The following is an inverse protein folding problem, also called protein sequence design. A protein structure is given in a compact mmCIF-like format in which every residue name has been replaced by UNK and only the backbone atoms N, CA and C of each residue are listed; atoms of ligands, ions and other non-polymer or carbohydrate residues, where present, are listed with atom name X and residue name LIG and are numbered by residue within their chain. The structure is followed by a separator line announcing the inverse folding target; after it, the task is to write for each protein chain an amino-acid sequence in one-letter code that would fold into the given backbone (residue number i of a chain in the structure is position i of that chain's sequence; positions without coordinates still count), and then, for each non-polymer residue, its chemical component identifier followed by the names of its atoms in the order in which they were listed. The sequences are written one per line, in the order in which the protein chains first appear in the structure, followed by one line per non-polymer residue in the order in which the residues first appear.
data_IF_260834275329
#
_entry.id   IF_260834275329
#
_cell.length_a   1.000
_cell.length_b   1.000
_cell.length_c   1.000
_cell.angle_alpha   90.00
_cell.angle_beta   90.00
_cell.angle_gamma   90.00
#
_symmetry.space_group_name_H-M   'P 1'
#
loop_
_entity.id
_entity.type
_entity.pdbx_description
1 polymer ?
#
# COMPACT_ATOMS: atom_id res chain seq x y z
N UNK A 1 -27.84 64.09 -39.79
CA UNK A 1 -28.68 63.09 -40.39
C UNK A 1 -27.54 61.98 -40.76
N UNK A 2 -27.73 61.17 -40.48
CA UNK A 2 -28.28 60.65 -40.19
C UNK A 2 -28.58 58.96 -39.72
N UNK A 3 -28.95 58.46 -38.61
CA UNK A 3 -29.18 56.90 -38.05
C UNK A 3 -28.46 56.89 -37.00
N UNK A 4 -28.98 56.05 -36.00
CA UNK A 4 -28.97 55.66 -34.89
C UNK A 4 -28.33 54.10 -35.34
N UNK A 5 -27.76 54.03 -33.93
CA UNK A 5 -27.58 52.55 -33.30
C UNK A 5 -28.20 52.34 -32.02
N UNK A 6 -29.39 51.41 -32.26
CA UNK A 6 -29.47 50.92 -31.15
C UNK A 6 -29.35 50.57 -29.40
N UNK A 7 -29.40 50.77 -28.71
CA UNK A 7 -29.23 50.22 -27.45
C UNK A 7 -29.51 48.70 -27.33
N UNK A 8 -29.09 47.69 -26.71
CA UNK A 8 -28.92 46.63 -26.21
C UNK A 8 -27.69 46.33 -24.36
N UNK A 9 -28.58 46.96 -23.33
CA UNK A 9 -27.65 47.23 -22.59
C UNK A 9 -27.92 46.00 -21.93
N UNK A 10 -26.54 45.00 -21.61
CA UNK A 10 -25.87 43.76 -20.44
C UNK A 10 -25.60 44.71 -19.66
N UNK A 11 -26.02 44.99 -18.51
CA UNK A 11 -24.78 45.13 -17.15
C UNK A 11 -24.83 44.20 -16.75
N UNK A 12 -24.00 43.20 -17.45
CA UNK A 12 -23.71 42.20 -16.63
C UNK A 12 -22.71 42.34 -15.41
N UNK A 13 -23.61 42.55 -13.54
CA UNK A 13 -23.07 43.22 -12.58
C UNK A 13 -21.85 42.35 -12.36
N UNK A 14 -21.18 42.78 -11.89
CA UNK A 14 -19.83 41.35 -11.23
C UNK A 14 -20.33 41.48 -10.10
N UNK A 15 -21.39 39.45 -9.46
CA UNK A 15 -21.80 39.35 -8.23
C UNK A 15 -20.03 38.99 -7.91
N UNK A 16 -19.60 40.01 -7.25
CA UNK A 16 -18.36 39.50 -6.04
C UNK A 16 -19.08 39.07 -5.74
N UNK A 17 -18.32 37.71 -5.26
CA UNK A 17 -18.69 36.26 -4.73
C UNK A 17 -18.72 36.77 -2.86
N UNK A 18 -18.94 37.63 -2.18
CA UNK A 18 -18.67 38.17 -0.98
C UNK A 18 -19.77 37.62 -0.39
N UNK A 19 -20.64 37.27 -0.44
CA UNK A 19 -22.41 37.06 0.55
C UNK A 19 -22.05 35.57 1.26
N UNK A 20 -21.08 34.69 0.90
CA UNK A 20 -20.94 33.41 2.20
C UNK A 20 -21.63 33.68 3.30
N UNK A 21 -21.22 34.80 3.89
CA UNK A 21 -21.20 35.24 5.15
C UNK A 21 -22.77 35.50 5.10
N UNK A 22 -23.45 35.60 4.39
CA UNK A 22 -24.90 35.66 4.46
C UNK A 22 -25.95 34.22 4.27
N UNK A 23 -24.90 33.36 4.49
CA UNK A 23 -25.42 31.96 4.63
C UNK A 23 -25.90 31.45 6.18
N UNK A 24 -27.40 31.41 6.78
CA UNK A 24 -27.10 30.80 8.00
C UNK A 24 -26.50 29.32 8.01
N UNK A 25 -25.66 28.93 9.46
CA UNK A 25 -25.01 28.04 9.61
C UNK A 25 -25.64 26.54 9.20
N UNK A 26 -26.93 26.15 9.18
CA UNK A 26 -27.28 24.90 9.09
C UNK A 26 -27.25 24.47 7.70
N UNK A 27 -27.87 25.67 7.00
CA UNK A 27 -27.82 25.52 5.57
C UNK A 27 -26.15 25.32 5.48
N UNK A 28 -24.95 26.10 5.50
CA UNK A 28 -23.72 25.51 5.48
C UNK A 28 -23.42 24.08 5.75
N UNK A 29 -23.92 23.88 6.97
CA UNK A 29 -23.56 22.39 7.62
C UNK A 29 -24.51 21.07 5.98
N UNK A 30 -25.43 21.93 5.90
CA UNK A 30 -26.47 20.61 4.94
C UNK A 30 -25.23 20.78 3.60
N UNK A 31 -24.94 21.87 2.84
CA UNK A 31 -24.10 21.59 2.05
C UNK A 31 -23.02 21.48 2.08
N UNK A 32 -22.18 21.05 3.17
CA UNK A 32 -21.20 20.59 3.52
C UNK A 32 -21.10 18.92 3.47
N UNK A 33 -22.03 18.32 4.32
CA UNK A 33 -22.02 17.13 4.35
C UNK A 33 -22.23 16.05 3.01
N UNK A 34 -22.75 16.79 2.00
CA UNK A 34 -22.58 16.49 0.84
C UNK A 34 -21.40 16.63 -0.65
N UNK A 35 -20.61 17.27 0.24
CA UNK A 35 -19.20 17.38 -0.29
C UNK A 35 -18.12 16.48 0.05
N UNK A 36 -17.30 15.87 -1.12
CA UNK A 36 -16.33 14.85 -0.90
C UNK A 36 -15.29 15.19 0.29
N UNK A 37 -15.19 14.18 0.91
CA UNK A 37 -13.78 14.92 1.84
C UNK A 37 -12.66 15.24 1.72
N UNK A 38 -12.36 15.23 0.27
CA UNK A 38 -11.11 16.18 -0.71
C UNK A 38 -11.41 17.27 -0.67
N UNK A 39 -13.23 17.40 -1.25
CA UNK A 39 -12.96 19.01 -1.25
C UNK A 39 -13.13 19.68 -0.28
N UNK A 40 -13.93 19.25 0.58
CA UNK A 40 -14.43 19.40 2.34
C UNK A 40 -12.61 20.09 3.05
N UNK A 41 -11.47 19.39 2.58
CA UNK A 41 -10.30 19.41 2.90
C UNK A 41 -9.73 21.35 1.82
N UNK A 42 -9.99 21.22 0.83
CA UNK A 42 -9.74 21.99 -0.19
C UNK A 42 -10.65 23.68 0.91
N UNK A 43 -11.74 23.16 0.64
CA UNK A 43 -12.88 24.09 1.21
C UNK A 43 -12.15 24.73 2.45
N UNK A 44 -11.98 24.09 3.56
CA UNK A 44 -11.38 24.62 4.65
C UNK A 44 -10.21 25.49 4.69
N UNK A 45 -9.62 25.88 3.07
CA UNK A 45 -8.12 26.35 3.23
C UNK A 45 -8.40 27.62 2.68
N UNK A 46 -9.71 28.13 1.84
CA UNK A 46 -10.24 28.95 0.90
C UNK A 46 -10.71 30.17 1.81
N UNK A 47 -10.77 30.29 2.81
CA UNK A 47 -10.86 31.43 4.06
C UNK A 47 -10.88 30.77 5.35
N UNK A 48 -10.90 31.78 6.58
CA UNK A 48 -10.61 31.51 7.75
C UNK A 48 -12.19 30.82 8.48
N UNK A 49 -13.21 31.57 7.66
CA UNK A 49 -14.68 31.40 8.08
C UNK A 49 -14.69 29.75 8.07
N UNK A 50 -14.72 29.40 7.11
CA UNK A 50 -14.32 28.08 6.55
C UNK A 50 -13.66 26.78 7.26
N UNK A 51 -12.53 27.31 7.47
CA UNK A 51 -11.43 26.61 8.24
C UNK A 51 -11.96 26.56 9.85
N UNK A 52 -12.18 27.53 10.38
CA UNK A 52 -12.99 27.61 11.74
C UNK A 52 -13.97 26.41 11.77
N UNK A 53 -14.82 26.30 11.03
CA UNK A 53 -15.69 25.30 10.48
C UNK A 53 -16.12 24.02 10.77
N UNK A 54 -14.89 23.50 9.45
CA UNK A 54 -14.49 22.25 8.95
C UNK A 54 -13.09 22.01 9.94
N UNK A 55 -12.51 22.13 10.47
CA UNK A 55 -10.74 21.80 11.07
C UNK A 55 -10.92 21.75 12.92
N UNK A 56 -11.79 21.45 13.16
CA UNK A 56 -12.63 21.75 14.95
C UNK A 56 -12.23 20.36 14.81
N UNK A 57 -11.42 19.70 15.87
CA UNK A 57 -10.98 18.18 16.17
C UNK A 57 -11.94 17.71 17.07
N UNK A 58 -12.51 18.98 17.80
CA UNK A 58 -13.49 18.16 19.42
C UNK A 58 -15.08 18.70 18.80
N UNK A 59 -15.50 19.42 17.73
CA UNK A 59 -16.91 19.97 17.52
C UNK A 59 -17.15 18.71 17.10
N UNK A 60 -18.26 18.07 17.68
CA UNK A 60 -19.69 17.46 17.15
C UNK A 60 -19.99 17.49 15.99
N UNK A 61 -20.62 18.95 15.98
CA UNK A 61 -21.07 19.56 13.81
C UNK A 61 -19.83 19.01 12.87
N UNK A 62 -18.34 19.75 13.49
CA UNK A 62 -17.73 19.18 12.33
C UNK A 62 -17.27 17.73 12.04
N UNK A 63 -17.25 16.81 13.23
CA UNK A 63 -17.11 15.46 12.94
C UNK A 63 -18.31 15.51 12.55
N UNK A 64 -19.46 15.30 12.88
CA UNK A 64 -20.58 14.82 12.02
C UNK A 64 -20.71 15.34 10.71
N UNK A 65 -19.91 16.38 9.75
CA UNK A 65 -19.90 17.08 8.74
C UNK A 65 -19.15 16.10 7.87
N UNK A 66 -17.79 15.40 8.28
CA UNK A 66 -16.62 14.79 7.89
C UNK A 66 -17.40 13.59 7.94
N UNK A 67 -17.98 12.96 9.26
CA UNK A 67 -18.87 11.69 9.11
C UNK A 67 -19.49 11.09 7.92
N UNK A 68 -20.42 12.19 7.47
CA UNK A 68 -21.50 12.27 6.57
C UNK A 68 -20.65 12.10 5.09
N UNK A 69 -19.51 13.08 5.26
CA UNK A 69 -18.74 13.15 3.85
C UNK A 69 -18.49 11.60 3.58
N UNK A 70 -17.80 10.82 4.50
CA UNK A 70 -17.02 9.71 4.05
C UNK A 70 -18.19 8.54 3.99
N UNK A 71 -19.01 8.60 4.73
CA UNK A 71 -19.93 7.76 4.71
C UNK A 71 -20.70 7.71 3.08
N UNK A 72 -20.88 8.46 2.75
CA UNK A 72 -21.67 8.86 1.86
C UNK A 72 -20.86 8.66 0.21
N UNK A 73 -19.39 9.26 0.03
CA UNK A 73 -18.47 9.20 -0.83
C UNK A 73 -17.43 8.06 -0.95
N UNK A 74 -17.29 7.70 0.35
CA UNK A 74 -15.94 6.28 0.27
C UNK A 74 -16.41 5.20 0.47
N UNK A 75 -16.32 4.27 -0.40
CA UNK A 75 -16.79 2.84 -0.28
C UNK A 75 -16.05 1.85 0.66
N UNK A 76 -14.76 2.36 0.67
CA UNK A 76 -13.91 1.88 2.14
C UNK A 76 -13.00 2.87 2.45
N UNK A 77 -12.96 2.92 3.30
CA UNK A 77 -13.16 1.79 5.14
C UNK A 77 -14.33 2.13 5.57
N UNK A 78 -15.56 1.29 5.54
CA UNK A 78 -16.62 0.99 6.24
C UNK A 78 -16.47 1.44 7.71
N UNK A 79 -15.23 0.94 8.45
CA UNK A 79 -15.35 1.24 10.02
C UNK A 79 -15.47 2.48 9.72
N UNK A 80 -15.95 3.06 11.49
CA UNK A 80 -15.81 4.53 12.15
C UNK A 80 -14.52 4.80 12.43
N UNK A 81 -13.60 5.28 12.47
CA UNK A 81 -12.27 5.96 13.15
C UNK A 81 -11.74 5.10 14.59
N UNK A 82 -11.20 4.88 14.70
CA UNK A 82 -10.93 4.39 16.24
C UNK A 82 -11.18 5.52 17.13
N UNK A 83 -11.36 4.67 18.86
CA UNK A 83 -11.89 5.83 19.48
C UNK A 83 -11.64 7.13 19.33
N UNK A 84 -9.65 6.90 19.69
CA UNK A 84 -8.99 8.04 19.87
C UNK A 84 -8.48 8.70 18.52
N UNK A 85 -9.50 8.56 17.62
CA UNK A 85 -8.95 9.69 16.17
C UNK A 85 -10.49 9.98 16.01
N UNK A 86 -10.23 11.40 15.16
CA UNK A 86 -11.12 12.49 14.77
C UNK A 86 -11.62 12.16 13.41
N UNK A 87 -12.50 12.34 12.55
CA UNK A 87 -13.05 11.93 11.25
C UNK A 87 -11.93 12.53 10.20
N UNK A 88 -11.13 14.09 10.46
CA UNK A 88 -10.43 14.51 9.78
C UNK A 88 -8.98 14.02 9.62
N UNK A 89 -8.47 13.22 10.56
CA UNK A 89 -7.43 12.40 10.87
C UNK A 89 -7.47 11.20 10.32
N UNK A 90 -8.59 10.63 10.55
CA UNK A 90 -8.84 9.08 9.81
C UNK A 90 -8.72 9.22 7.96
N UNK A 91 -9.85 10.03 7.96
CA UNK A 91 -9.94 10.46 6.18
C UNK A 91 -8.53 11.14 5.44
N UNK A 92 -7.78 11.72 6.53
CA UNK A 92 -6.45 12.13 6.09
C UNK A 92 -6.01 10.79 6.00
N UNK A 93 -5.84 9.93 6.96
CA UNK A 93 -4.97 8.82 6.96
C UNK A 93 -5.45 7.89 5.67
N UNK A 94 -6.78 7.80 5.61
CA UNK A 94 -7.39 6.96 4.38
C UNK A 94 -6.77 7.48 3.17
N UNK A 95 -6.88 8.81 3.01
CA UNK A 95 -7.01 9.20 1.25
C UNK A 95 -5.78 10.00 1.11
N UNK A 96 -4.96 10.25 2.05
CA UNK A 96 -3.39 11.02 1.33
C UNK A 96 -2.89 9.67 1.30
N UNK A 97 -1.95 9.57 0.26
CA UNK A 97 -1.17 8.48 -0.27
C UNK A 97 0.42 8.62 0.08
N UNK A 98 0.37 9.64 1.30
CA UNK A 98 1.92 10.22 1.55
C UNK A 98 2.65 9.51 2.67
N UNK A 99 3.68 9.71 3.00
CA UNK A 99 4.44 8.96 3.99
C UNK A 99 4.19 10.03 5.01
N UNK A 100 3.90 9.56 6.42
CA UNK A 100 3.63 10.67 7.27
C UNK A 100 5.03 11.29 7.69
N UNK A 101 6.12 10.80 7.44
CA UNK A 101 7.47 11.01 8.04
C UNK A 101 7.94 12.19 7.21
N UNK A 102 8.21 11.35 6.22
CA UNK A 102 9.01 11.64 4.46
C UNK A 102 8.09 12.68 3.52
N UNK A 103 7.07 13.06 3.52
CA UNK A 103 5.63 13.45 3.00
C UNK A 103 5.93 12.99 1.22
N UNK A 104 6.94 11.84 0.60
CA UNK A 104 7.66 11.24 -0.66
C UNK A 104 6.89 9.84 -0.46
N UNK A 105 6.74 9.29 -1.41
CA UNK A 105 6.63 7.60 -2.29
C UNK A 105 5.06 7.62 -1.79
N UNK A 106 5.01 6.46 -2.13
CA UNK A 106 3.30 5.80 -2.10
C UNK A 106 3.80 5.04 -0.81
N UNK A 107 2.63 4.63 0.21
CA UNK A 107 3.08 4.54 1.67
C UNK A 107 2.21 3.67 2.27
N UNK A 108 2.16 2.55 2.80
CA UNK A 108 1.16 1.47 3.13
C UNK A 108 0.82 2.35 4.48
N UNK A 109 -0.49 2.50 4.73
CA UNK A 109 -1.23 2.52 6.24
C UNK A 109 -0.99 1.34 7.54
N UNK A 110 -0.15 1.26 8.18
CA UNK A 110 -0.16 0.72 9.36
C UNK A 110 -0.94 0.86 10.53
N UNK A 111 -2.49 0.81 10.33
CA UNK A 111 -3.51 1.20 11.25
C UNK A 111 -2.88 0.81 12.57
N UNK A 112 -2.30 -0.17 13.28
CA UNK A 112 -1.60 0.03 14.46
C UNK A 112 -0.39 0.67 15.27
N UNK A 113 0.01 1.77 14.12
CA UNK A 113 0.91 2.95 15.00
C UNK A 113 -0.24 4.61 14.11
N UNK A 114 -1.82 4.22 13.26
CA UNK A 114 -2.72 5.26 12.75
C UNK A 114 -1.40 6.00 12.05
N UNK A 115 -0.65 5.66 10.84
CA UNK A 115 0.17 6.00 10.24
C UNK A 115 0.21 5.68 9.31
N UNK A 116 1.03 6.70 7.80
CA UNK A 116 1.28 5.60 6.91
C UNK A 116 2.79 6.07 6.58
N UNK A 117 3.57 4.68 6.41
CA UNK A 117 4.74 4.70 5.95
C UNK A 117 5.17 4.02 4.69
N UNK A 118 6.46 4.86 4.32
CA UNK A 118 6.88 4.40 3.06
C UNK A 118 8.17 2.89 3.57
N UNK A 119 8.77 2.16 3.12
CA UNK A 119 9.26 0.90 3.47
C UNK A 119 10.31 1.35 4.11
N UNK A 120 10.72 2.75 3.51
CA UNK A 120 12.44 3.36 4.46
C UNK A 120 12.29 3.55 5.54
N UNK A 121 10.75 4.62 5.86
CA UNK A 121 10.54 5.11 6.98
C UNK A 121 10.16 3.86 8.23
N UNK A 122 9.44 3.00 7.74
CA UNK A 122 8.90 1.53 8.67
C UNK A 122 10.04 1.34 9.27
N UNK A 123 11.31 0.95 7.87
CA UNK A 123 12.38 0.22 9.00
C UNK A 123 13.09 1.16 9.91
N UNK A 124 13.26 2.46 9.62
CA UNK A 124 14.19 3.26 10.10
C UNK A 124 13.49 3.42 11.89
N UNK A 125 11.95 3.54 11.65
CA UNK A 125 11.58 3.67 13.01
C UNK A 125 10.68 2.69 13.65
N UNK A 126 11.10 1.37 13.31
CA UNK A 126 10.00 0.37 14.02
C UNK A 126 11.56 -0.65 14.35
N UNK A 127 11.72 -1.74 15.50
CA UNK A 127 12.33 -2.43 15.76
C UNK A 127 12.03 -3.41 16.45
N UNK A 128 12.40 -4.61 16.16
CA UNK A 128 11.99 -5.97 16.82
C UNK A 128 13.10 -6.46 17.98
N UNK A 129 12.53 -7.00 18.98
CA UNK A 129 12.99 -7.35 20.73
C UNK A 129 14.02 -7.88 20.76
N UNK A 130 14.85 -8.45 19.41
CA UNK A 130 15.84 -9.35 19.03
C UNK A 130 17.12 -7.92 19.05
N UNK A 131 16.78 -6.71 18.20
CA UNK A 131 17.68 -5.60 18.24
C UNK A 131 17.73 -4.33 19.13
N UNK A 132 17.13 -4.54 20.52
CA UNK A 132 17.05 -3.80 21.62
C UNK A 132 18.50 -4.08 21.83
N UNK A 133 18.76 -2.27 22.45
CA UNK A 133 19.90 -2.44 23.03
C UNK A 133 20.06 -2.78 24.79
N UNK A 134 21.32 -3.07 25.30
CA UNK A 134 21.14 -3.70 26.81
C UNK A 134 20.45 -2.68 28.01
N UNK A 135 20.06 -1.57 27.52
CA UNK A 135 19.21 -0.76 28.26
C UNK A 135 17.74 -1.23 28.08
N UNK A 136 17.38 -1.11 27.01
CA UNK A 136 16.02 -1.32 26.40
C UNK A 136 15.55 -3.04 26.79
N UNK A 137 16.36 -3.97 26.98
CA UNK A 137 16.62 -5.58 27.48
C UNK A 137 16.16 -5.56 28.89
N UNK A 138 16.48 -4.50 29.77
CA UNK A 138 16.00 -4.42 31.21
C UNK A 138 14.73 -3.78 31.90
N UNK A 139 13.66 -3.57 30.29
CA UNK A 139 11.92 -3.33 30.42
C UNK A 139 11.27 -4.90 30.52
N UNK A 140 10.79 -5.16 31.51
CA UNK A 140 9.95 -6.53 32.01
C UNK A 140 9.18 -6.79 30.26
N UNK A 141 9.50 -7.71 30.17
CA UNK A 141 8.74 -8.77 28.81
C UNK A 141 7.23 -8.34 28.35
N UNK A 142 6.95 -8.54 29.79
CA UNK A 142 5.47 -8.55 28.89
C UNK A 142 4.96 -6.83 29.19
N UNK A 143 5.70 -5.87 29.47
CA UNK A 143 5.33 -4.55 29.29
C UNK A 143 5.36 -4.34 28.07
N UNK A 144 6.57 -5.14 27.68
CA UNK A 144 7.03 -4.43 25.61
C UNK A 144 6.28 -5.06 24.97
N UNK A 145 5.08 -6.60 25.70
CA UNK A 145 4.31 -7.41 25.02
C UNK A 145 3.14 -6.70 25.02
N UNK A 146 2.96 -5.59 25.85
CA UNK A 146 2.06 -4.46 25.97
C UNK A 146 1.63 -3.39 24.97
N UNK A 147 2.95 -3.23 24.42
CA UNK A 147 2.91 -2.13 23.15
C UNK A 147 2.38 -2.43 22.20
N UNK A 148 2.36 -1.28 21.18
CA UNK A 148 1.14 -1.71 19.80
C UNK A 148 2.85 -1.91 19.19
N UNK A 149 2.36 -3.05 18.00
CA UNK A 149 3.35 -4.24 17.28
C UNK A 149 2.75 -3.86 15.91
N UNK A 150 3.74 -3.80 14.67
CA UNK A 150 3.30 -4.67 13.60
C UNK A 150 3.93 -6.21 13.64
N UNK A 151 3.01 -6.65 12.78
CA UNK A 151 4.00 -8.29 12.69
C UNK A 151 4.51 -8.14 10.76
N UNK A 152 5.95 -8.84 11.10
CA UNK A 152 6.44 -8.88 9.97
C UNK A 152 7.41 -9.90 9.83
N UNK A 153 7.58 -10.42 8.66
CA UNK A 153 8.51 -11.59 8.51
C UNK A 153 9.95 -11.11 8.09
N UNK A 154 10.40 -11.70 8.47
CA UNK A 154 12.22 -11.63 8.20
C UNK A 154 12.74 -13.00 8.05
N UNK A 155 13.64 -12.77 7.25
CA UNK A 155 14.38 -14.00 6.87
C UNK A 155 15.31 -13.95 7.34
N UNK A 156 16.02 -15.27 7.84
CA UNK A 156 16.37 -15.94 9.08
C UNK A 156 17.39 -16.01 8.18
N UNK A 157 18.66 -15.67 8.61
CA UNK A 157 20.02 -15.45 7.97
C UNK A 157 20.43 -16.96 7.61
N UNK A 158 21.33 -17.28 6.08
CA UNK A 158 21.58 -18.69 6.23
C UNK A 158 20.34 -19.53 5.89
N UNK A 159 19.20 -19.37 6.13
CA UNK A 159 18.00 -20.00 5.20
C UNK A 159 17.09 -19.33 4.65
N UNK A 160 16.65 -20.36 3.60
CA UNK A 160 15.56 -20.20 3.35
C UNK A 160 13.95 -19.76 4.18
N UNK A 161 14.07 -19.92 5.54
CA UNK A 161 12.80 -19.69 6.30
C UNK A 161 12.70 -18.36 6.47
N UNK A 162 11.40 -17.93 6.63
CA UNK A 162 10.67 -16.80 7.84
C UNK A 162 10.51 -16.29 8.65
N UNK A 163 10.76 -15.62 9.83
CA UNK A 163 10.47 -15.93 11.43
C UNK A 163 9.08 -14.24 11.63
N UNK A 164 8.51 -14.72 11.92
CA UNK A 164 7.24 -13.67 12.32
C UNK A 164 8.04 -12.82 13.15
N UNK A 165 8.17 -11.55 13.82
CA UNK A 165 8.48 -10.95 14.27
C UNK A 165 7.92 -10.10 14.40
N UNK A 166 7.55 -9.35 16.01
CA UNK A 166 6.89 -8.27 16.41
C UNK A 166 7.96 -6.89 15.77
N UNK A 167 7.33 -5.66 15.59
CA UNK A 167 8.28 -4.10 15.29
C UNK A 167 7.41 -3.54 16.17
N UNK A 168 8.42 -2.61 17.31
CA UNK A 168 7.94 -2.06 17.97
C UNK A 168 7.74 -0.46 17.06
N UNK A 169 7.20 0.62 17.72
CA UNK A 169 8.15 2.06 17.19
C UNK A 169 8.88 2.07 18.06
N UNK A 170 10.09 2.79 17.81
CA UNK A 170 11.00 3.33 18.54
C UNK A 170 10.68 4.02 19.77
N UNK A 171 9.71 5.16 19.28
CA UNK A 171 8.94 6.02 20.51
C UNK A 171 8.53 5.62 21.59
N UNK A 172 7.67 4.58 20.85
CA UNK A 172 7.13 3.80 22.05
C UNK A 172 7.86 3.28 22.99
N UNK A 173 8.89 2.49 22.68
CA UNK A 173 9.99 1.56 23.08
C UNK A 173 10.76 3.01 24.36
N UNK A 174 10.95 4.07 23.82
CA UNK A 174 11.75 5.06 24.65
C UNK A 174 10.74 5.71 26.07
N UNK A 175 9.14 5.73 25.71
CA UNK A 175 8.56 6.18 26.26
C UNK A 175 8.46 5.11 27.28
N UNK A 176 8.09 4.01 27.23
CA UNK A 176 7.77 3.10 28.24
C UNK A 176 9.27 2.51 28.98
N UNK A 177 10.41 3.02 28.63
CA UNK A 177 11.69 2.78 28.98
C UNK A 177 11.52 3.53 29.90
N UNK A 178 11.33 5.26 30.08
CA UNK A 178 11.46 6.20 30.28
C UNK A 178 10.37 6.39 31.57
N UNK A 179 9.24 5.64 31.22
CA UNK A 179 7.79 5.71 32.60
C UNK A 179 9.01 4.14 33.61
N UNK A 180 9.71 3.13 33.14
CA UNK A 180 10.08 1.76 33.44
C UNK A 180 11.09 2.25 34.50
N UNK A 181 12.16 3.44 34.09
CA UNK A 181 13.13 3.95 34.80
C UNK A 181 12.38 4.85 36.13
N UNK A 182 11.68 5.59 35.72
CA UNK A 182 10.72 6.76 37.05
C UNK A 182 10.77 5.63 38.08
N UNK A 183 9.98 4.09 37.70
CA UNK A 183 9.27 2.95 38.94
C UNK A 183 10.29 2.48 39.46
N UNK A 184 11.93 2.30 38.82
CA UNK A 184 13.06 2.15 39.62
C UNK A 184 13.41 3.18 40.42
N UNK A 185 13.51 4.31 39.76
CA UNK A 185 13.79 5.14 40.60
C UNK A 185 13.23 5.20 41.89
N UNK A 186 11.93 5.54 41.74
CA UNK A 186 11.17 5.41 43.25
C UNK A 186 10.83 3.57 43.95
N UNK A 187 12.35 3.06 43.95
CA UNK A 187 12.04 1.85 44.37
C UNK A 187 10.59 1.41 44.24
N UNK A 188 9.80 1.31 43.36
CA UNK A 188 8.92 0.73 43.68
C UNK A 188 8.72 -0.87 43.56
N UNK A 189 8.13 -1.70 44.72
CA UNK A 189 8.27 -3.02 45.24
C UNK A 189 8.09 -3.71 44.09
N UNK A 190 8.11 -4.96 43.94
CA UNK A 190 7.73 -6.01 42.46
C UNK A 190 6.56 -6.20 42.38
N UNK A 191 5.22 -6.08 43.57
CA UNK A 191 4.08 -6.37 42.81
C UNK A 191 3.25 -5.07 42.41
N UNK A 192 3.91 -3.69 42.91
CA UNK A 192 3.55 -2.78 41.79
C UNK A 192 4.07 -2.56 40.50
N UNK A 193 5.00 -3.29 40.10
CA UNK A 193 6.00 -3.48 38.82
C UNK A 193 5.29 -4.56 38.42
N UNK A 194 4.65 -5.74 38.55
CA UNK A 194 3.72 -6.59 38.11
C UNK A 194 2.19 -5.72 37.74
N UNK A 195 1.74 -5.25 38.56
CA UNK A 195 0.16 -4.32 38.35
C UNK A 195 0.78 -3.65 37.11
N UNK A 196 1.61 -2.81 37.13
CA UNK A 196 1.89 -2.03 35.74
C UNK A 196 2.19 -2.52 34.61
N UNK A 197 2.90 -4.10 34.33
CA UNK A 197 3.12 -4.74 33.36
C UNK A 197 1.42 -5.25 33.10
N UNK A 198 0.56 -5.74 33.59
CA UNK A 198 -0.25 -6.88 33.52
C UNK A 198 -0.92 -5.21 32.96
N UNK A 199 -1.27 -4.05 33.64
CA UNK A 199 -2.23 -2.91 32.84
C UNK A 199 -1.32 -2.51 31.71
N UNK A 200 -0.25 -2.56 31.27
CA UNK A 200 0.32 -2.04 30.19
C UNK A 200 -0.02 -3.40 28.96
N UNK A 201 0.20 -4.34 29.46
CA UNK A 201 -0.41 -5.71 28.64
C UNK A 201 -1.89 -5.91 28.60
N UNK A 202 -2.76 -5.49 29.03
CA UNK A 202 -4.23 -5.48 28.81
C UNK A 202 -4.68 -4.39 28.07
N UNK A 203 -4.28 -2.49 27.97
CA UNK A 203 -4.49 -2.05 27.37
C UNK A 203 -4.10 -2.14 25.93
N UNK A 204 -2.56 -2.88 26.24
CA UNK A 204 -1.78 -3.51 24.34
C UNK A 204 -2.82 -4.43 23.86
N UNK A 205 -3.38 -5.38 24.55
CA UNK A 205 -4.45 -6.20 24.13
C UNK A 205 -5.69 -5.70 23.34
N UNK A 206 -6.49 -5.07 24.08
CA UNK A 206 -7.72 -4.54 23.68
C UNK A 206 -7.49 -3.41 22.65
N UNK A 207 -6.03 -2.69 22.11
CA UNK A 207 -5.77 -1.76 21.49
C UNK A 207 -5.17 -2.85 20.73
N UNK A 208 -4.58 -3.66 20.32
CA UNK A 208 -4.43 -4.91 19.14
C UNK A 208 -5.92 -5.51 18.51
N UNK A 209 -6.50 -5.71 19.57
CA UNK A 209 -7.78 -6.31 19.00
C UNK A 209 -8.80 -5.36 18.29
N UNK A 210 -8.98 -4.26 19.01
CA UNK A 210 -9.44 -3.30 17.67
C UNK A 210 -9.01 -2.94 16.19
N UNK A 211 -7.62 -2.81 16.52
CA UNK A 211 -6.71 -2.38 15.29
C UNK A 211 -6.78 -3.76 14.14
N UNK A 212 -7.05 -4.87 14.76
CA UNK A 212 -7.58 -6.27 14.06
C UNK A 212 -8.48 -6.22 13.02
N UNK A 213 -9.46 -5.38 13.25
CA UNK A 213 -10.91 -4.99 12.47
C UNK A 213 -10.26 -4.35 11.53
N UNK A 214 -9.69 -3.30 11.63
CA UNK A 214 -9.11 -2.60 10.36
C UNK A 214 -8.41 -2.72 9.46
N UNK A 215 -7.16 -3.67 9.75
CA UNK A 215 -6.21 -4.18 9.19
C UNK A 215 -6.68 -5.73 8.42
N UNK A 216 -8.11 -5.98 8.98
CA UNK A 216 -8.70 -7.29 8.21
C UNK A 216 -9.65 -6.29 7.46
N UNK A 217 -9.99 -5.46 7.50
CA UNK A 217 -11.17 -4.53 6.60
C UNK A 217 -9.98 -4.24 5.17
N UNK A 218 -8.70 -3.55 5.27
CA UNK A 218 -8.20 -3.08 4.20
C UNK A 218 -7.57 -4.70 3.79
N UNK A 219 -7.53 -5.71 4.31
CA UNK A 219 -6.87 -6.60 3.89
C UNK A 219 -8.09 -7.34 2.73
N UNK A 220 -9.32 -7.42 3.37
CA UNK A 220 -10.47 -7.59 2.51
C UNK A 220 -11.05 -6.70 0.98
N UNK A 221 -10.69 -5.94 1.20
CA UNK A 221 -10.46 -4.52 -0.24
C UNK A 221 -9.47 -4.60 -0.98
N UNK A 222 -8.19 -5.06 -0.19
CA UNK A 222 -7.18 -5.14 -0.97
C UNK A 222 -7.08 -6.43 -2.16
N UNK A 223 -7.82 -7.34 -1.60
CA UNK A 223 -7.54 -8.75 -1.82
C UNK A 223 -8.47 -8.78 -3.43
N UNK A 224 -9.88 -8.18 -2.86
CA UNK A 224 -10.83 -7.41 -3.64
C UNK A 224 -10.65 -6.72 -4.87
N UNK A 225 -10.14 -5.95 -4.85
CA UNK A 225 -9.29 -4.94 -5.83
C UNK A 225 -8.13 -5.92 -6.45
N UNK A 226 -7.49 -6.76 -6.11
CA UNK A 226 -6.56 -7.10 -6.75
C UNK A 226 -7.09 -8.30 -7.33
N UNK A 227 -8.32 -9.33 -6.99
CA UNK A 227 -8.83 -9.62 -7.89
C UNK A 227 -9.91 -9.59 -9.18
N UNK A 228 -10.36 -7.84 -8.86
CA UNK A 228 -11.02 -7.44 -9.84
C UNK A 228 -9.61 -6.98 -10.96
N UNK A 229 -8.42 -6.65 -10.94
CA UNK A 229 -7.68 -6.04 -11.36
C UNK A 229 -7.36 -7.76 -12.20
N UNK A 230 -6.80 -8.39 -11.71
CA UNK A 230 -6.92 -9.75 -12.38
C UNK A 230 -7.68 -10.29 -13.05
N UNK A 231 -8.87 -9.85 -13.09
CA UNK A 231 -9.72 -10.35 -13.99
C UNK A 231 -9.60 -10.05 -15.31
N UNK A 232 -9.82 -8.10 -15.09
CA UNK A 232 -9.45 -7.04 -16.40
C UNK A 232 -7.82 -7.83 -16.97
N UNK A 233 -7.02 -7.80 -16.33
CA UNK A 233 -5.76 -8.23 -16.95
C UNK A 233 -5.90 -9.74 -18.28
N UNK A 234 -6.85 -10.49 -17.25
CA UNK A 234 -6.97 -12.04 -17.66
C UNK A 234 -7.65 -11.42 -19.12
N UNK A 235 -8.65 -10.44 -19.59
CA UNK A 235 -9.33 -10.31 -20.49
C UNK A 235 -8.05 -9.70 -21.49
N UNK A 236 -7.41 -8.84 -21.09
CA UNK A 236 -6.35 -7.92 -21.61
C UNK A 236 -5.27 -9.32 -22.63
N UNK A 237 -5.23 -10.29 -21.71
CA UNK A 237 -4.18 -11.41 -22.57
C UNK A 237 -4.68 -12.14 -23.47
N UNK A 238 -6.40 -12.58 -22.85
CA UNK A 238 -7.39 -13.05 -24.04
C UNK A 238 -7.30 -12.36 -25.46
N UNK A 239 -7.49 -11.14 -25.13
CA UNK A 239 -7.47 -10.55 -26.26
C UNK A 239 -6.48 -9.90 -27.06
N UNK A 240 -5.34 -10.50 -26.54
CA UNK A 240 -3.52 -10.39 -27.36
C UNK A 240 -3.02 -11.35 -27.95
N UNK A 241 -4.28 -12.37 -27.44
CA UNK A 241 -3.90 -14.31 -27.58
C UNK A 241 -4.74 -14.44 -29.27
N UNK A 242 -5.80 -13.61 -29.17
CA UNK A 242 -6.71 -13.96 -30.42
C UNK A 242 -6.35 -13.18 -31.58
N UNK A 243 -5.30 -12.28 -31.16
CA UNK A 243 -4.85 -11.44 -32.33
C UNK A 243 -3.74 -11.92 -33.55
N UNK A 244 -4.07 -12.09 -34.32
CA UNK A 244 -3.52 -12.85 -35.76
C UNK A 244 -2.66 -11.84 -36.38
N UNK A 245 -1.46 -12.40 -36.87
CA UNK A 245 -0.76 -11.89 -37.80
C UNK A 245 -1.46 -11.75 -39.07
N UNK A 246 -1.19 -10.86 -39.76
CA UNK A 246 -1.76 -10.55 -41.30
C UNK A 246 -1.35 -11.15 -42.04
N UNK A 247 0.19 -11.59 -42.23
CA UNK A 247 1.30 -12.16 -42.88
C UNK A 247 0.82 -14.05 -42.91
N UNK A 248 0.23 -14.28 -42.08
CA UNK A 248 0.30 -16.01 -41.86
C UNK A 248 -0.89 -16.49 -40.80
N UNK A 249 -1.47 -15.12 -40.57
CA UNK A 249 -2.69 -16.06 -39.79
C UNK A 249 -2.49 -16.67 -38.51
N UNK A 250 -1.62 -16.69 -37.65
CA UNK A 250 -0.83 -16.99 -36.62
C UNK A 250 -0.84 -16.46 -35.49
N UNK A 251 -1.25 -16.93 -34.42
CA UNK A 251 -1.36 -15.91 -33.27
C UNK A 251 -0.70 -15.25 -33.12
N UNK A 252 -0.03 -14.26 -32.94
CA UNK A 252 0.69 -12.46 -32.84
C UNK A 252 1.52 -12.94 -31.75
N UNK A 253 1.01 -13.31 -30.75
CA UNK A 253 1.54 -13.61 -29.49
C UNK A 253 1.42 -14.22 -28.83
N UNK A 254 1.94 -15.06 -27.89
CA UNK A 254 1.94 -16.61 -26.99
C UNK A 254 2.10 -16.21 -25.89
N UNK A 255 1.18 -16.87 -25.16
CA UNK A 255 0.61 -16.88 -23.86
C UNK A 255 2.02 -16.82 -22.77
N UNK A 256 3.10 -17.85 -22.74
CA UNK A 256 3.87 -18.35 -21.57
C UNK A 256 4.51 -16.99 -21.95
N UNK A 257 4.75 -16.65 -23.20
CA UNK A 257 5.79 -15.47 -23.15
C UNK A 257 4.89 -13.53 -22.55
N UNK A 258 4.09 -13.86 -22.62
CA UNK A 258 3.11 -13.17 -22.27
C UNK A 258 2.76 -12.64 -20.40
N UNK A 259 3.23 -14.10 -19.69
CA UNK A 259 3.29 -14.43 -18.47
C UNK A 259 5.00 -14.11 -18.01
N UNK A 260 5.88 -14.10 -18.78
CA UNK A 260 7.27 -13.95 -18.65
C UNK A 260 7.42 -12.21 -18.83
N UNK A 261 6.57 -12.08 -19.37
CA UNK A 261 6.37 -10.13 -19.74
C UNK A 261 5.98 -9.51 -18.91
N UNK A 262 5.18 -9.66 -17.84
CA UNK A 262 4.23 -9.76 -16.57
C UNK A 262 4.85 -9.47 -15.20
N UNK A 263 5.67 -11.12 -15.09
CA UNK A 263 7.02 -10.82 -13.99
C UNK A 263 7.58 -9.59 -14.21
N UNK A 264 8.49 -9.99 -15.68
CA UNK A 264 9.92 -8.67 -15.62
C UNK A 264 9.00 -7.38 -15.32
N UNK A 265 8.03 -7.21 -15.31
CA UNK A 265 7.26 -5.46 -14.71
C UNK A 265 7.07 -5.87 -13.45
N UNK A 266 7.26 -6.70 -13.06
CA UNK A 266 6.51 -6.93 -11.67
C UNK A 266 5.21 -6.34 -11.10
N UNK A 267 4.58 -6.96 -12.63
CA UNK A 267 3.12 -6.48 -12.40
C UNK A 267 1.99 -6.70 -11.35
N UNK A 268 2.31 -7.68 -10.66
CA UNK A 268 1.53 -8.20 -9.58
C UNK A 268 2.40 -7.75 -8.47
N UNK A 269 2.90 -7.25 -8.30
CA UNK A 269 3.47 -6.29 -7.07
C UNK A 269 3.34 -4.90 -7.22
N UNK A 270 3.06 -4.24 -7.73
CA UNK A 270 2.32 -2.92 -8.38
C UNK A 270 1.25 -2.36 -7.84
N UNK A 271 0.35 -3.61 -7.75
CA UNK A 271 -1.01 -3.09 -7.84
C UNK A 271 -1.29 -2.98 -6.47
N UNK A 272 -0.80 -3.02 -5.08
CA UNK A 272 -0.92 -3.15 -4.27
C UNK A 272 -2.11 -2.27 -3.05
N UNK A 273 -2.66 -1.40 -4.48
CA UNK A 273 -3.47 -0.41 -3.87
C UNK A 273 -4.84 0.35 -4.17
N UNK A 274 -4.35 0.36 -6.08
CA UNK A 274 -5.24 1.11 -6.59
C UNK A 274 -6.03 -0.09 -7.45
N UNK A 275 -7.14 0.14 -7.50
CA UNK A 275 -8.25 0.22 -8.39
C UNK A 275 -7.83 0.50 -9.52
N UNK A 276 -7.09 -0.14 -10.63
CA UNK A 276 -6.54 0.47 -12.24
C UNK A 276 -7.84 1.20 -13.14
N UNK A 277 -7.82 2.24 -13.39
CA UNK A 277 -8.93 3.06 -14.40
C UNK A 277 -8.24 2.00 -15.82
N UNK A 278 -9.37 2.71 -17.01
CA UNK A 278 -9.21 1.87 -18.19
C UNK A 278 -7.67 2.67 -18.77
N UNK A 279 -7.35 3.35 -18.64
CA UNK A 279 -6.36 4.12 -19.40
C UNK A 279 -5.17 3.42 -18.94
N UNK A 280 -4.88 3.14 -17.39
CA UNK A 280 -3.49 2.36 -16.44
C UNK A 280 -3.61 1.15 -17.46
N UNK A 281 -5.36 0.06 -17.48
CA UNK A 281 -5.35 -1.04 -18.59
C UNK A 281 -4.41 -0.68 -19.74
N UNK A 282 -5.33 0.07 -20.44
CA UNK A 282 -4.42 0.18 -21.68
C UNK A 282 -3.48 0.64 -21.98
N UNK A 283 -2.44 1.14 -21.13
CA UNK A 283 -1.09 1.46 -20.94
C UNK A 283 -0.04 -0.21 -20.25
N UNK A 284 -1.25 -0.71 -19.51
CA UNK A 284 -0.48 -1.98 -19.56
C UNK A 284 -0.33 -2.93 -20.44
N UNK A 285 -1.43 -2.87 -21.45
CA UNK A 285 -1.90 -3.56 -22.50
C UNK A 285 -0.44 -3.27 -23.29
N UNK A 286 -0.06 -1.74 -23.86
CA UNK A 286 0.93 -1.37 -24.72
C UNK A 286 2.07 -1.60 -24.58
N UNK A 287 2.60 -1.66 -23.07
CA UNK A 287 3.80 -2.06 -22.38
C UNK A 287 4.46 -3.51 -22.73
N UNK A 288 3.08 -4.38 -22.62
CA UNK A 288 2.96 -6.29 -22.78
C UNK A 288 3.21 -6.41 -24.10
N UNK A 289 3.03 -5.11 -25.21
CA UNK A 289 3.41 -5.21 -26.50
C UNK A 289 4.54 -5.04 -26.57
N UNK A 290 5.19 -3.69 -26.10
CA UNK A 290 6.69 -3.41 -26.12
C UNK A 290 7.41 -4.32 -26.16
N UNK A 291 7.38 -5.23 -24.87
CA UNK A 291 8.53 -6.11 -24.13
C UNK A 291 8.28 -7.01 -24.72
N UNK A 292 7.38 -7.44 -25.62
CA UNK A 292 7.25 -9.22 -25.58
C UNK A 292 8.23 -9.24 -26.92
N UNK A 293 8.97 -8.79 -27.79
CA UNK A 293 9.99 -9.19 -29.09
C UNK A 293 11.15 -9.57 -28.15
N UNK A 294 11.33 -8.46 -27.14
CA UNK A 294 12.83 -8.36 -26.26
C UNK A 294 12.50 -10.13 -25.82
N UNK A 295 11.69 -10.09 -24.66
CA UNK A 295 11.49 -11.38 -24.28
C UNK A 295 11.75 -12.60 -24.99
N UNK A 296 10.72 -12.94 -26.16
CA UNK A 296 10.56 -13.71 -27.25
C UNK A 296 12.01 -13.83 -27.90
N UNK A 297 12.74 -13.26 -28.05
CA UNK A 297 14.38 -12.68 -28.10
C UNK A 297 14.56 -13.94 -27.35
N UNK A 298 14.79 -13.49 -26.02
CA UNK A 298 15.44 -13.92 -24.63
C UNK A 298 15.25 -15.67 -24.69
N UNK A 299 13.86 -15.64 -24.68
CA UNK A 299 13.21 -17.09 -24.97
C UNK A 299 13.93 -17.85 -25.98
N UNK A 300 13.94 -17.63 -27.00
CA UNK A 300 14.59 -18.23 -28.34
C UNK A 300 16.19 -18.58 -28.16
N UNK A 301 17.18 -17.75 -27.73
CA UNK A 301 18.17 -17.85 -27.34
C UNK A 301 18.67 -18.52 -26.53
N UNK A 302 17.75 -18.84 -25.00
CA UNK A 302 17.60 -20.17 -24.32
C UNK A 302 17.49 -21.03 -24.54
N UNK A 303 16.17 -21.35 -25.84
CA UNK A 303 16.15 -22.73 -25.75
C UNK A 303 17.04 -23.37 -26.94
N UNK A 304 17.82 -22.02 -27.93
CA UNK A 304 18.90 -22.49 -28.95
C UNK A 304 20.13 -23.27 -28.12
N UNK A 305 20.57 -22.85 -26.80
CA UNK A 305 21.69 -23.13 -25.98
C UNK A 305 21.47 -24.01 -25.59
N UNK A 306 20.19 -24.70 -25.00
CA UNK A 306 19.46 -25.79 -24.28
C UNK A 306 19.91 -26.86 -25.22
N UNK A 307 19.47 -26.30 -26.29
CA UNK A 307 19.54 -27.80 -27.57
C UNK A 307 20.82 -28.18 -28.36
N UNK A 308 21.54 -26.95 -28.16
CA UNK A 308 23.12 -27.00 -28.70
C UNK A 308 23.72 -27.88 -27.18
N UNK A 309 23.90 -27.54 -26.12
CA UNK A 309 24.10 -28.06 -24.81
C UNK A 309 23.73 -29.55 -24.80
N UNK A 310 22.65 -30.21 -25.21
CA UNK A 310 21.93 -31.49 -25.60
C UNK A 310 22.44 -31.90 -26.68
N UNK A 311 22.74 -31.60 -27.70
CA UNK A 311 23.18 -31.94 -29.03
C UNK A 311 24.83 -32.52 -28.63
N UNK A 312 25.42 -31.05 -27.88
CA UNK A 312 26.95 -31.46 -27.41
C UNK A 312 27.33 -32.86 -26.37
N UNK A 313 25.84 -33.02 -25.26
CA UNK A 313 26.03 -34.35 -24.34
C UNK A 313 25.95 -35.48 -25.07
N UNK A 314 25.07 -35.42 -26.44
CA UNK A 314 24.76 -36.64 -26.76
C UNK A 314 25.94 -36.84 -27.21
N UNK A 315 26.40 -36.11 -28.18
CA UNK A 315 28.04 -36.37 -28.88
C UNK A 315 29.29 -36.86 -28.15
N UNK A 316 29.34 -36.15 -27.29
CA UNK A 316 29.96 -36.84 -26.06
C UNK A 316 29.87 -38.32 -25.32
N UNK A 317 28.45 -38.49 -25.70
CA UNK A 317 27.95 -40.21 -24.49
C UNK A 317 28.43 -41.40 -26.48
N UNK A 318 28.61 -40.76 -27.07
CA UNK A 318 28.62 -41.28 -28.65
C UNK A 318 30.50 -41.51 -28.37
N UNK A 319 31.03 -40.23 -28.36
CA UNK A 319 32.33 -40.38 -28.36
C UNK A 319 32.99 -41.67 -27.37
N UNK A 320 32.38 -41.57 -26.23
CA UNK A 320 33.19 -42.58 -24.66
C UNK A 320 32.16 -43.64 -25.42
N UNK A 321 31.56 -44.21 -26.34
CA UNK A 321 30.97 -45.40 -26.33
C UNK A 321 31.85 -45.72 -27.35
N UNK A 322 32.01 -45.23 -28.30
CA UNK A 322 33.64 -45.31 -29.50
C UNK A 322 34.74 -45.62 -28.63
N UNK A 323 35.23 -44.83 -27.99
CA UNK A 323 36.19 -44.99 -27.00
C UNK A 323 36.23 -46.25 -26.08
N UNK A 324 35.03 -46.58 -25.16
CA UNK A 324 35.00 -48.22 -25.14
C UNK A 324 35.11 -49.32 -25.54
N UNK A 325 34.63 -49.41 -26.98
CA UNK A 325 34.77 -50.37 -28.50
C UNK A 325 36.62 -50.35 -28.57
N UNK A 326 36.89 -49.00 -28.78
CA UNK A 326 38.13 -49.25 -29.28
C UNK A 326 39.16 -50.31 -28.65
N UNK A 327 38.70 -49.76 -27.03
CA UNK A 327 39.71 -50.28 -25.99
C UNK A 327 39.85 -51.46 -25.86
N UNK A 328 37.94 -51.70 -26.13
CA UNK A 328 37.79 -53.68 -26.54
C UNK A 328 39.25 -54.35 -27.81
N UNK A 329 38.91 -53.17 -28.94
CA UNK A 329 39.57 -53.73 -29.73
C UNK A 329 41.08 -53.87 -29.93
N UNK A 330 41.68 -53.31 -29.08
CA UNK A 330 43.27 -53.38 -28.86
C UNK A 330 43.73 -54.17 -27.74
N UNK A 331 42.57 -55.09 -27.09
CA UNK A 331 43.04 -55.86 -26.04
C UNK A 331 43.01 -57.07 -26.53
N UNK A 332 42.45 -57.15 -28.58
CA UNK A 332 42.28 -58.58 -29.30
C UNK A 332 43.35 -59.02 -30.54
N UNK A 333 44.38 -57.96 -29.96
CA UNK A 333 46.01 -58.75 -31.25
C UNK A 333 46.62 -58.26 -29.53
#
# INVERSE_FOLDING_TARGET
MDRQKTEEHWTGDSYSFSNFNNIPSEIFIEICKNITPLDLAKLSLVCQSFWHCLSSRTSSTTQMIWRFSREQFLCHPKLPPPADMCEQDYISLVLYNKCHFCKNGNSLIAWVFRKRFCKLCLKERTICYDNFDEAWKKIPLKAIRGLRYNKMYSKIPYTEKYELHRYYLIEDIKTLYDEFIVLVLQNKDKDFIASWELDKQMKGNIYMEEISKYSKEQSSVQSTILRSNMIKLGNILDSLMEERSIDDNRPKYDLDILYDCLDAKNAFSTTDQLLLNEKEFKIMRESLIAMYPEIKKKRNKKRRSKKGAKKIRANQNVISDISDINEISENIE
#
